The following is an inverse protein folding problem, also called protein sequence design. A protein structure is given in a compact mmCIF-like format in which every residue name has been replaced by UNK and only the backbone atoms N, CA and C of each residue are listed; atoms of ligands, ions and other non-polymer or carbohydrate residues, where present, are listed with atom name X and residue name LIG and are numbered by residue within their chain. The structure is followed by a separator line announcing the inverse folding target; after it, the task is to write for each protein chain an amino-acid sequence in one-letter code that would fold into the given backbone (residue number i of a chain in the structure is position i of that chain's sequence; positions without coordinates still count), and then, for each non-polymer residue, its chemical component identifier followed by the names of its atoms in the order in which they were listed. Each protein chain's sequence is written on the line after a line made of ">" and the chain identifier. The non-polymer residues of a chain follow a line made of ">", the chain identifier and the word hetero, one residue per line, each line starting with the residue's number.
data_IF_150985026517
#
_entry.id   IF_150985026517
#
_cell.length_a   1.000
_cell.length_b   1.000
_cell.length_c   1.000
_cell.angle_alpha   90.00
_cell.angle_beta   90.00
_cell.angle_gamma   90.00
#
_symmetry.space_group_name_H-M   'P 1'
#
loop_
_entity.id
_entity.type
_entity.pdbx_description
1 polymer ?
#
# COMPACT_ATOMS: atom_id res chain seq x y z
N UNK A 1 -4.93 15.77 -9.94
CA UNK A 1 -3.46 16.40 -9.52
C UNK A 1 -2.69 15.90 -10.23
N UNK A 2 -1.89 16.36 -10.66
CA UNK A 2 -0.83 16.80 -11.98
C UNK A 2 0.11 16.54 -11.40
N UNK A 3 0.70 14.94 -11.02
CA UNK A 3 2.30 15.21 -10.87
C UNK A 3 3.34 15.46 -12.13
N UNK A 4 4.11 16.22 -12.12
CA UNK A 4 5.39 17.16 -12.32
C UNK A 4 6.56 16.28 -12.44
N UNK A 5 6.80 15.63 -13.57
CA UNK A 5 8.38 14.92 -13.09
C UNK A 5 9.52 16.03 -13.28
N UNK A 6 10.12 16.08 -12.80
CA UNK A 6 11.26 16.75 -13.21
C UNK A 6 12.38 16.08 -13.42
N UNK A 7 12.58 16.42 -14.92
CA UNK A 7 13.87 15.52 -15.15
C UNK A 7 14.92 16.45 -14.67
N UNK A 8 16.47 15.87 -14.32
CA UNK A 8 17.53 16.22 -13.18
C UNK A 8 18.53 16.28 -14.38
N UNK A 9 18.31 17.14 -15.73
CA UNK A 9 19.91 17.54 -16.06
C UNK A 9 20.97 17.25 -15.68
N UNK A 10 22.05 16.47 -15.42
CA UNK A 10 23.45 16.54 -15.14
C UNK A 10 24.46 17.38 -16.18
N UNK A 11 25.17 18.50 -15.59
CA UNK A 11 25.60 19.26 -16.24
C UNK A 11 27.35 18.45 -15.80
N UNK A 12 27.66 17.97 -17.08
CA UNK A 12 29.07 17.37 -17.07
C UNK A 12 30.44 18.33 -17.32
N UNK A 13 30.57 18.94 -16.39
CA UNK A 13 31.78 20.25 -15.97
C UNK A 13 32.96 19.50 -16.07
N UNK A 14 33.58 19.55 -17.46
CA UNK A 14 35.17 18.91 -17.90
C UNK A 14 36.22 20.00 -16.85
N UNK A 15 37.30 18.67 -17.15
CA UNK A 15 38.15 18.57 -15.92
C UNK A 15 39.40 20.20 -16.61
N UNK A 16 39.44 20.68 -15.41
CA UNK A 16 41.08 21.90 -15.43
C UNK A 16 42.44 20.76 -15.71
N UNK A 17 42.99 21.23 -16.60
CA UNK A 17 44.92 20.35 -16.34
C UNK A 17 45.22 21.05 -15.57
N UNK A 18 45.80 20.28 -14.20
CA UNK A 18 46.66 20.66 -13.70
C UNK A 18 47.73 19.77 -14.06
N UNK A 19 48.91 20.31 -14.32
CA UNK A 19 50.47 19.98 -14.49
C UNK A 19 51.10 19.50 -13.15
N UNK A 20 51.05 18.25 -13.03
CA UNK A 20 51.75 17.74 -11.62
C UNK A 20 52.74 16.67 -11.81
N UNK A 21 54.17 17.63 -11.45
CA UNK A 21 55.05 16.50 -11.83
C UNK A 21 55.44 15.07 -11.05
N UNK A 22 55.67 14.25 -12.24
CA UNK A 22 55.66 12.95 -12.08
C UNK A 22 56.70 12.42 -10.57
N UNK A 23 56.12 12.25 -9.33
CA UNK A 23 56.82 11.74 -8.36
C UNK A 23 57.85 9.95 -9.02
N UNK A 24 58.77 10.23 -8.81
CA UNK A 24 59.78 8.90 -9.51
C UNK A 24 59.10 7.75 -8.49
N UNK A 25 58.46 6.85 -9.36
CA UNK A 25 58.08 5.42 -8.85
C UNK A 25 59.32 4.74 -8.12
N UNK A 26 59.54 4.66 -7.51
CA UNK A 26 60.27 3.69 -6.73
C UNK A 26 59.58 2.17 -6.99
N UNK A 27 60.23 1.25 -7.61
CA UNK A 27 59.81 -0.15 -8.32
C UNK A 27 59.33 -1.14 -6.79
N UNK A 28 58.40 -1.15 -7.15
CA UNK A 28 57.47 -1.61 -6.47
C UNK A 28 58.37 -3.33 -6.45
N UNK A 29 58.45 -4.02 -5.50
CA UNK A 29 58.69 -5.58 -5.54
C UNK A 29 57.94 -6.36 -6.46
N UNK A 30 58.32 -7.33 -7.34
CA UNK A 30 57.38 -8.33 -7.51
C UNK A 30 56.48 -8.68 -6.95
N UNK A 31 55.27 -8.81 -7.34
CA UNK A 31 53.85 -9.22 -6.42
C UNK A 31 54.39 -10.96 -6.09
N UNK A 32 54.47 -11.49 -5.01
CA UNK A 32 55.08 -12.87 -4.76
C UNK A 32 53.23 -13.60 -4.95
N UNK A 33 53.97 -14.70 -5.82
CA UNK A 33 52.73 -15.48 -6.58
C UNK A 33 51.03 -15.50 -5.90
N UNK A 34 51.66 -15.74 -4.32
CA UNK A 34 50.77 -16.16 -3.26
C UNK A 34 49.94 -15.08 -3.34
N UNK A 35 50.17 -13.67 -3.15
CA UNK A 35 49.41 -12.40 -3.08
C UNK A 35 48.43 -12.14 -4.01
N UNK A 36 48.52 -12.69 -5.34
CA UNK A 36 48.23 -12.29 -6.13
C UNK A 36 46.84 -13.39 -5.83
N UNK A 37 46.90 -14.44 -6.03
CA UNK A 37 46.20 -15.60 -5.32
C UNK A 37 44.70 -15.32 -4.07
N UNK A 38 45.44 -14.67 -3.51
CA UNK A 38 45.02 -14.07 -1.94
C UNK A 38 44.14 -12.85 -2.24
N UNK A 39 44.42 -12.14 -3.18
CA UNK A 39 43.81 -10.73 -3.81
C UNK A 39 42.44 -11.39 -4.86
N UNK A 40 42.39 -12.49 -5.25
CA UNK A 40 41.65 -12.62 -6.52
C UNK A 40 40.82 -13.48 -5.77
N UNK A 41 41.27 -14.60 -4.17
CA UNK A 41 40.28 -14.85 -3.53
C UNK A 41 39.24 -13.91 -2.28
N UNK A 42 39.98 -12.96 -2.46
CA UNK A 42 39.36 -11.67 -1.75
C UNK A 42 38.00 -11.21 -2.52
N UNK A 43 38.76 -10.92 -3.46
CA UNK A 43 37.84 -9.84 -5.05
C UNK A 43 36.42 -11.49 -4.87
N UNK A 44 36.93 -12.41 -5.00
CA UNK A 44 35.64 -13.31 -5.91
C UNK A 44 34.75 -13.22 -4.61
N UNK A 45 35.20 -13.16 -3.36
CA UNK A 45 34.20 -13.11 -1.91
C UNK A 45 33.39 -11.74 -1.70
N UNK A 46 34.18 -10.78 -2.54
CA UNK A 46 33.11 -9.61 -2.55
C UNK A 46 32.02 -9.88 -3.31
N UNK A 47 32.41 -10.02 -4.70
CA UNK A 47 31.52 -10.39 -5.91
C UNK A 47 30.71 -11.40 -5.59
N UNK A 48 31.24 -12.56 -4.73
CA UNK A 48 29.92 -13.33 -4.35
C UNK A 48 28.76 -12.64 -3.21
N UNK A 49 29.57 -11.53 -2.12
CA UNK A 49 28.58 -11.47 -1.27
C UNK A 49 28.06 -10.35 -1.97
N UNK A 50 28.54 -9.47 -2.57
CA UNK A 50 27.36 -8.50 -3.47
C UNK A 50 26.84 -8.69 -4.23
N UNK A 51 26.76 -10.02 -5.07
CA UNK A 51 25.79 -10.37 -5.46
C UNK A 51 24.35 -11.56 -4.71
N UNK A 52 24.53 -12.00 -3.90
CA UNK A 52 23.64 -11.97 -3.16
C UNK A 52 22.64 -11.01 -2.36
N UNK A 53 23.29 -10.01 -1.72
CA UNK A 53 22.78 -8.90 -1.18
C UNK A 53 21.93 -8.22 -2.36
N UNK A 54 22.35 -8.02 -3.73
CA UNK A 54 21.62 -7.29 -5.01
C UNK A 54 20.41 -7.96 -4.95
N UNK A 55 20.57 -9.50 -5.29
CA UNK A 55 19.64 -10.48 -5.20
C UNK A 55 18.60 -10.40 -4.52
N UNK A 56 18.90 -10.16 -2.97
CA UNK A 56 17.97 -10.36 -1.78
C UNK A 56 17.76 -8.47 -2.11
N UNK A 57 18.31 -7.58 -2.21
CA UNK A 57 17.14 -6.41 -2.73
C UNK A 57 16.67 -6.60 -3.69
N UNK A 58 16.32 -7.52 -4.88
CA UNK A 58 15.49 -7.18 -5.29
C UNK A 58 14.38 -8.16 -5.78
N UNK A 59 14.53 -8.99 -4.49
CA UNK A 59 13.31 -9.80 -4.42
C UNK A 59 12.20 -9.05 -3.46
N UNK A 60 12.62 -8.20 -2.10
CA UNK A 60 12.26 -7.58 -1.33
C UNK A 60 11.26 -6.33 -2.09
N UNK A 61 12.42 -5.81 -2.67
CA UNK A 61 11.68 -4.45 -4.14
C UNK A 61 10.52 -5.37 -4.83
N UNK A 62 10.33 -6.24 -5.69
CA UNK A 62 9.73 -7.18 -5.86
C UNK A 62 8.65 -7.46 -5.08
N UNK A 63 8.70 -7.84 -3.64
CA UNK A 63 7.65 -7.90 -2.69
C UNK A 63 6.99 -6.93 -1.91
N UNK A 64 8.09 -5.51 -2.09
CA UNK A 64 6.98 -4.18 -1.97
C UNK A 64 6.25 -3.96 -3.14
N UNK A 65 6.72 -4.68 -4.02
CA UNK A 65 5.91 -4.00 -5.31
C UNK A 65 4.24 -4.42 -4.97
N UNK A 66 4.40 -5.90 -4.76
CA UNK A 66 3.68 -7.07 -4.73
C UNK A 66 2.27 -6.39 -3.69
N UNK A 67 3.17 -6.10 -2.25
CA UNK A 67 2.45 -5.47 -1.38
C UNK A 67 1.73 -4.22 -1.80
N UNK A 68 2.47 -3.45 -2.01
CA UNK A 68 1.69 -2.12 -2.84
C UNK A 68 0.78 -1.95 -3.45
N UNK A 69 0.57 -2.94 -5.11
CA UNK A 69 -0.52 -3.32 -5.33
C UNK A 69 -1.94 -4.06 -4.68
N UNK A 70 -1.62 -4.91 -3.42
CA UNK A 70 -2.52 -5.69 -2.54
C UNK A 70 -3.12 -4.38 -1.71
N UNK A 71 -2.18 -3.33 -1.16
CA UNK A 71 -2.87 -2.71 -0.86
C UNK A 71 -3.61 -0.99 -0.83
N UNK A 72 -3.21 -1.20 -2.36
CA UNK A 72 -4.38 -0.44 -3.46
C UNK A 72 -5.44 -0.69 -3.34
N UNK A 73 -5.55 -2.22 -4.05
CA UNK A 73 -6.80 -3.04 -4.03
C UNK A 73 -7.87 -3.17 -2.99
N UNK A 74 -7.43 -3.42 -2.07
CA UNK A 74 -7.66 -3.23 -0.55
C UNK A 74 -8.18 -1.71 -0.40
N UNK A 75 -7.59 -0.98 -0.45
CA UNK A 75 -8.29 0.12 -0.28
C UNK A 75 -9.41 0.86 -0.97
N UNK A 76 -9.38 0.17 -2.55
CA UNK A 76 -10.45 0.27 -3.52
C UNK A 76 -12.11 0.04 -2.95
N UNK A 77 -11.11 -1.52 -2.34
CA UNK A 77 -12.19 -2.34 -1.76
C UNK A 77 -13.06 -2.07 -0.95
N UNK A 78 -12.69 -0.75 0.26
CA UNK A 78 -12.91 -0.37 1.04
C UNK A 78 -13.97 0.99 1.14
N UNK A 79 -13.19 1.77 -0.10
CA UNK A 79 -13.78 2.76 -0.53
C UNK A 79 -15.04 2.91 -1.20
N UNK A 80 -15.07 0.96 -1.77
CA UNK A 80 -16.55 0.98 -2.60
C UNK A 80 -17.60 0.37 -1.48
N UNK A 81 -17.15 -0.31 -0.25
CA UNK A 81 -17.91 -0.54 1.16
C UNK A 81 -18.26 0.56 1.54
N UNK A 82 -17.96 2.21 1.46
CA UNK A 82 -18.19 2.86 2.09
C UNK A 82 -19.50 3.43 1.34
N UNK A 83 -19.36 3.77 0.37
CA UNK A 83 -20.10 4.17 -1.18
C UNK A 83 -21.13 3.31 -1.09
N UNK A 84 -21.53 1.99 -0.71
CA UNK A 84 -22.44 1.13 -0.56
C UNK A 84 -23.04 1.42 0.11
N UNK A 85 -22.77 1.85 1.58
CA UNK A 85 -23.11 2.05 3.10
C UNK A 85 -23.50 3.39 3.11
N UNK A 86 -23.06 4.18 2.82
CA UNK A 86 -23.73 5.44 2.68
C UNK A 86 -24.57 5.42 1.83
N UNK A 87 -24.93 5.14 0.25
CA UNK A 87 -26.10 4.69 -0.53
C UNK A 87 -27.57 4.05 0.34
N UNK A 88 -27.14 2.69 0.89
CA UNK A 88 -27.89 2.43 1.85
C UNK A 88 -28.00 3.16 2.60
N UNK A 89 -27.62 3.92 3.46
CA UNK A 89 -28.47 4.89 4.79
C UNK A 89 -29.27 5.80 4.19
N UNK A 90 -28.84 6.64 2.90
CA UNK A 90 -29.80 6.97 2.28
C UNK A 90 -31.51 6.52 1.70
N UNK A 91 -31.38 5.47 1.30
CA UNK A 91 -32.38 4.66 1.09
C UNK A 91 -33.07 4.53 2.04
N UNK A 92 -32.62 4.09 3.40
CA UNK A 92 -32.85 3.67 5.00
C UNK A 92 -33.95 5.09 4.87
N UNK A 93 -33.39 6.01 5.08
CA UNK A 93 -33.84 7.12 5.73
C UNK A 93 -34.85 7.72 4.64
N UNK A 94 -35.07 7.71 3.56
CA UNK A 94 -36.33 7.75 2.76
C UNK A 94 -37.40 6.94 2.78
N UNK A 95 -37.07 5.32 3.38
CA UNK A 95 -37.98 4.42 3.46
C UNK A 95 -38.78 4.65 5.30
N UNK A 96 -37.81 5.52 6.06
CA UNK A 96 -38.07 5.87 7.15
C UNK A 96 -38.58 7.36 7.11
N UNK A 97 -38.86 7.73 6.32
CA UNK A 97 -39.61 9.05 5.99
C UNK A 97 -41.24 8.43 5.33
N UNK A 98 -41.18 7.83 4.45
CA UNK A 98 -42.32 7.49 3.53
C UNK A 98 -43.25 6.41 5.10
N UNK A 99 -42.35 5.92 5.99
CA UNK A 99 -43.03 5.22 7.18
C UNK A 99 -43.62 6.11 7.87
N UNK A 100 -43.17 7.29 8.14
CA UNK A 100 -43.90 8.26 9.04
C UNK A 100 -44.55 8.98 8.36
N UNK A 101 -45.01 9.04 7.14
CA UNK A 101 -46.16 10.02 6.21
C UNK A 101 -47.13 8.53 6.17
N UNK A 102 -46.41 7.75 6.02
CA UNK A 102 -48.41 6.76 5.62
C UNK A 102 -48.69 6.38 7.26
N UNK A 103 -47.77 6.64 8.45
CA UNK A 103 -47.90 6.59 9.83
C UNK A 103 -49.33 7.96 9.82
N UNK A 104 -48.60 8.58 9.53
CA UNK A 104 -49.55 9.88 10.02
C UNK A 104 -51.32 9.83 8.87
N UNK A 105 -50.92 9.52 7.84
CA UNK A 105 -52.16 9.23 6.80
C UNK A 105 -53.10 7.94 7.20
N UNK A 106 -52.49 7.18 8.00
CA UNK A 106 -53.39 5.82 9.03
C UNK A 106 -54.04 6.64 9.65
N UNK A 107 -53.43 7.68 10.54
CA UNK A 107 -54.10 8.30 12.02
C UNK A 107 -55.06 9.10 11.83
N UNK A 108 -54.85 9.63 10.40
CA UNK A 108 -56.03 10.85 9.81
C UNK A 108 -57.22 10.20 8.84
N UNK A 109 -57.01 8.56 8.67
CA UNK A 109 -57.93 8.06 7.60
C UNK A 109 -59.19 8.13 8.74
N UNK A 110 -60.29 8.20 8.19
CA UNK A 110 -61.39 7.98 8.80
C UNK A 110 -62.28 7.11 8.17
N UNK A 111 -61.92 6.54 6.74
CA UNK A 111 -62.26 5.53 5.73
C UNK A 111 -62.28 4.12 6.35
N UNK A 112 -63.10 3.17 6.74
CA UNK A 112 -62.08 1.76 7.39
C UNK A 112 -61.47 1.22 5.95
N UNK A 113 -62.32 1.41 4.73
CA UNK A 113 -60.87 0.99 3.75
C UNK A 113 -60.07 1.31 3.61
N UNK A 114 -59.71 2.28 3.51
CA UNK A 114 -58.50 3.47 3.49
C UNK A 114 -57.36 3.04 4.19
N UNK A 115 -57.97 2.60 5.75
CA UNK A 115 -56.89 2.13 7.03
C UNK A 115 -56.33 1.02 6.19
N UNK A 116 -57.12 -0.02 6.11
CA UNK A 116 -56.70 -1.22 5.79
C UNK A 116 -55.25 -1.05 4.86
N UNK A 117 -55.41 -0.41 3.72
CA UNK A 117 -54.86 -0.05 2.60
C UNK A 117 -53.59 0.62 2.88
N UNK A 118 -53.78 1.45 3.93
CA UNK A 118 -52.73 2.51 4.54
C UNK A 118 -51.84 1.28 5.89
N UNK A 119 -52.45 -0.05 6.08
CA UNK A 119 -51.96 -0.84 7.07
C UNK A 119 -50.83 -1.50 5.96
N UNK A 120 -51.21 -1.95 4.68
CA UNK A 120 -50.75 -2.82 4.43
C UNK A 120 -49.38 -2.39 3.85
N UNK A 121 -49.55 -1.26 3.36
CA UNK A 121 -48.80 -0.35 2.62
C UNK A 121 -47.31 0.02 4.36
N UNK A 122 -47.55 0.14 5.56
CA UNK A 122 -47.24 0.28 6.70
C UNK A 122 -45.80 -0.83 6.57
N UNK A 123 -46.99 -2.40 6.82
CA UNK A 123 -45.93 -3.39 6.63
C UNK A 123 -45.30 -3.79 5.40
N UNK A 124 -45.81 -3.38 4.07
CA UNK A 124 -44.52 -3.79 3.13
C UNK A 124 -43.45 -2.44 3.41
N UNK A 125 -43.55 -1.13 3.94
CA UNK A 125 -42.42 -0.22 4.35
C UNK A 125 -41.73 -0.57 5.62
N UNK A 126 -42.21 -1.28 6.83
CA UNK A 126 -41.82 -2.13 7.34
C UNK A 126 -40.90 -3.08 7.20
N UNK A 127 -41.33 -3.84 6.60
CA UNK A 127 -40.18 -5.39 6.06
C UNK A 127 -39.41 -4.77 4.84
N UNK A 128 -39.37 -3.87 4.23
CA UNK A 128 -38.24 -3.37 3.57
C UNK A 128 -36.91 -2.88 4.50
N UNK A 129 -37.90 -1.95 5.36
CA UNK A 129 -36.53 -0.84 6.42
C UNK A 129 -35.76 -2.57 6.77
N UNK A 130 -36.48 -3.62 7.30
CA UNK A 130 -35.89 -4.84 8.22
C UNK A 130 -35.19 -5.23 7.34
N UNK A 131 -34.85 -5.33 6.23
CA UNK A 131 -34.46 -6.10 5.03
C UNK A 131 -32.90 -5.23 4.65
N UNK A 132 -33.16 -3.74 4.74
CA UNK A 132 -32.25 -2.78 4.44
C UNK A 132 -31.86 -3.12 6.14
N UNK A 133 -32.09 -2.89 7.31
CA UNK A 133 -31.37 -3.07 8.03
C UNK A 133 -30.63 -4.63 7.78
N UNK A 134 -30.95 -5.54 7.84
CA UNK A 134 -30.03 -6.77 8.06
C UNK A 134 -29.20 -6.32 7.00
N UNK A 135 -28.98 -5.97 5.49
CA UNK A 135 -27.94 -5.91 4.52
C UNK A 135 -26.88 -4.97 5.62
N UNK A 136 -27.21 -3.64 6.06
CA UNK A 136 -26.62 -3.14 6.53
C UNK A 136 -25.33 -3.53 7.57
N UNK A 137 -26.30 -4.43 7.98
CA UNK A 137 -25.31 -5.42 9.10
C UNK A 137 -24.33 -6.17 8.17
N UNK A 138 -24.59 -6.92 7.51
CA UNK A 138 -23.67 -7.31 6.73
C UNK A 138 -22.52 -6.46 5.60
N UNK A 139 -22.83 -5.59 5.45
CA UNK A 139 -21.67 -4.31 4.96
C UNK A 139 -21.04 -4.24 5.90
N UNK A 140 -21.19 -3.74 7.31
CA UNK A 140 -20.39 -3.39 8.49
C UNK A 140 -19.83 -4.97 8.61
N UNK A 141 -20.09 -5.75 8.65
CA UNK A 141 -19.00 -6.71 8.87
C UNK A 141 -18.54 -7.13 7.78
N UNK A 142 -18.35 -6.96 6.32
CA UNK A 142 -17.30 -6.92 5.48
C UNK A 142 -16.46 -4.98 5.45
N UNK A 143 -17.07 -4.30 6.17
CA UNK A 143 -16.09 -3.53 6.37
C UNK A 143 -14.95 -3.77 7.23
N UNK A 144 -15.40 -4.47 8.53
CA UNK A 144 -14.60 -4.70 9.71
C UNK A 144 -13.50 -5.57 9.22
N UNK A 145 -13.96 -6.70 8.37
CA UNK A 145 -12.83 -7.59 7.66
C UNK A 145 -11.77 -6.67 6.62
N UNK A 146 -12.18 -6.01 5.78
CA UNK A 146 -11.47 -5.10 4.81
C UNK A 146 -10.55 -4.25 5.96
N UNK A 147 -10.87 -3.51 6.86
CA UNK A 147 -9.97 -2.91 7.73
C UNK A 147 -9.41 -4.00 8.45
N UNK A 148 -9.43 -5.01 8.91
CA UNK A 148 -8.55 -5.78 9.37
C UNK A 148 -7.32 -6.15 8.29
N UNK A 149 -7.79 -6.85 7.06
CA UNK A 149 -6.97 -7.13 6.12
C UNK A 149 -5.76 -5.90 5.74
N UNK A 150 -6.47 -4.72 5.77
CA UNK A 150 -5.40 -3.55 5.22
C UNK A 150 -4.59 -3.13 6.65
N UNK A 151 -4.90 -3.52 7.90
CA UNK A 151 -4.27 -3.25 8.71
C UNK A 151 -2.69 -4.45 8.86
N UNK A 152 -3.44 -5.38 8.45
CA UNK A 152 -2.21 -6.76 8.39
C UNK A 152 -1.35 -6.58 7.27
N UNK A 153 -1.72 -6.19 5.65
CA UNK A 153 -1.23 -5.62 4.77
C UNK A 153 -0.25 -4.69 5.34
N UNK A 154 -0.56 -3.28 5.93
CA UNK A 154 0.27 -2.37 6.37
C UNK A 154 1.16 -2.73 7.50
N UNK A 155 0.89 -3.90 7.78
CA UNK A 155 2.00 -4.45 8.75
C UNK A 155 2.85 -5.03 8.19
N UNK A 156 2.89 -6.13 7.26
CA UNK A 156 3.71 -7.18 6.65
C UNK A 156 4.65 -5.44 5.58
N UNK A 157 4.22 -4.71 5.15
CA UNK A 157 5.15 -3.73 4.41
C UNK A 157 5.99 -2.79 5.13
N UNK A 158 5.32 -2.59 6.29
CA UNK A 158 6.76 -1.46 7.61
C UNK A 158 7.32 -2.91 8.02
N UNK A 159 7.40 -4.29 7.69
CA UNK A 159 8.58 -5.23 8.46
C UNK A 159 9.28 -5.18 7.16
N UNK A 160 8.93 -5.40 5.87
CA UNK A 160 9.91 -5.39 4.55
C UNK A 160 10.42 -4.19 4.34
N UNK A 161 10.10 -3.22 4.30
CA UNK A 161 10.74 -1.92 4.50
C UNK A 161 11.90 -1.67 5.73
N UNK A 162 11.63 -2.11 6.70
CA UNK A 162 12.34 -2.17 7.68
C UNK A 162 13.47 -2.74 7.02
N UNK A 163 13.65 -4.35 6.68
CA UNK A 163 14.39 -5.31 5.89
C UNK A 163 15.13 -4.81 4.92
N UNK A 164 14.61 -3.83 4.48
CA UNK A 164 15.14 -2.73 3.21
C UNK A 164 15.95 -2.03 3.36
N UNK A 165 15.56 -1.66 4.48
CA UNK A 165 16.56 -0.60 5.59
C UNK A 165 17.89 -0.86 5.99
N UNK A 166 17.48 -2.42 6.54
CA UNK A 166 19.05 -3.04 7.00
C UNK A 166 20.08 -3.39 6.55
N UNK A 167 19.36 -3.94 5.13
CA UNK A 167 19.92 -4.45 4.19
C UNK A 167 20.77 -3.41 3.68
N UNK A 168 20.02 -2.28 3.03
CA UNK A 168 21.37 -0.94 2.63
C UNK A 168 22.02 -0.56 3.61
N UNK A 169 21.80 -0.82 4.70
CA UNK A 169 23.07 -0.13 6.14
C UNK A 169 24.14 -1.47 5.76
N UNK A 170 23.96 -1.89 5.67
CA UNK A 170 24.74 -3.68 5.52
C UNK A 170 25.69 -3.31 4.45
N UNK A 171 25.06 -3.22 3.48
CA UNK A 171 25.63 -3.34 2.06
C UNK A 171 26.60 -1.79 1.69
N UNK A 172 26.12 -0.97 2.81
CA UNK A 172 27.05 0.69 2.93
C UNK A 172 28.25 0.00 3.78
N UNK A 173 28.10 -0.11 4.87
CA UNK A 173 29.21 -0.34 5.80
C UNK A 173 30.26 -1.39 5.05
N UNK A 174 30.13 -2.42 4.06
CA UNK A 174 30.41 -3.58 3.61
C UNK A 174 31.52 -2.62 2.03
N UNK A 175 30.98 -1.33 1.85
CA UNK A 175 31.59 -0.52 0.69
C UNK A 175 32.30 0.49 1.26
N UNK A 176 32.47 1.06 2.54
CA UNK A 176 32.56 1.79 3.33
C UNK A 176 34.56 1.65 3.69
N UNK A 177 34.87 0.28 4.31
CA UNK A 177 36.16 -0.13 4.51
C UNK A 177 37.24 -0.05 3.13
N UNK A 178 36.77 0.65 1.88
CA UNK A 178 37.75 0.48 0.65
C UNK A 178 37.96 2.10 0.70
N UNK A 179 37.61 3.22 1.24
CA UNK A 179 37.70 4.69 1.72
C UNK A 179 38.82 4.85 2.12
#
# INVERSE_FOLDING_TARGET
>A
MRIHWAVLAVVLAGPARASAQAPQATPLPPPNGDSIVQEIRLLRQAIERHGRGSVQMALLTSHLAVLDQRAARTQEASDRLEDEAFALEQQRRRLEAEARDVTRAFEQAKDEGRRADLDLKLRATRARLDEKAAFAARIESRRARARQAASEEQARYRDLDAKLAELERELGRELDPLR
#
